data_IF_939965183373
#
_entry.id   IF_939965183373
#
_cell.length_a   1.000
_cell.length_b   1.000
_cell.length_c   1.000
_cell.angle_alpha   90.00
_cell.angle_beta   90.00
_cell.angle_gamma   90.00
#
_symmetry.space_group_name_H-M   'P 1'
#
loop_
_entity.id
_entity.type
_entity.pdbx_description
1 polymer ?
#
# COMPACT_ATOMS: atom_id res chain seq x y z
N UNK A 1 -15.72 19.92 -58.38
CA UNK A 1 -14.61 20.03 -58.72
C UNK A 1 -13.90 19.43 -56.54
N UNK A 2 -13.83 18.55 -56.69
CA UNK A 2 -13.46 17.51 -55.34
C UNK A 2 -12.08 18.22 -55.19
N UNK A 3 -11.58 18.68 -54.10
CA UNK A 3 -10.74 18.54 -53.06
C UNK A 3 -11.03 18.56 -51.71
N UNK A 4 -10.67 17.02 -50.98
CA UNK A 4 -10.05 16.67 -50.18
C UNK A 4 -9.66 17.28 -49.27
N UNK A 5 -9.73 16.57 -47.65
CA UNK A 5 -9.29 16.96 -46.24
C UNK A 5 -7.83 17.21 -46.20
N UNK A 6 -7.38 18.25 -45.65
CA UNK A 6 -6.03 18.30 -44.61
C UNK A 6 -6.23 19.38 -43.44
N UNK A 7 -6.27 18.51 -42.44
CA UNK A 7 -6.27 19.15 -41.07
C UNK A 7 -4.68 19.46 -40.81
N UNK A 8 -4.58 20.78 -40.26
CA UNK A 8 -2.99 20.92 -39.45
C UNK A 8 -3.03 22.05 -38.23
N UNK A 9 -3.96 21.11 -37.19
CA UNK A 9 -3.63 21.59 -35.72
C UNK A 9 -1.87 21.50 -35.61
N UNK A 10 -1.00 22.61 -36.05
CA UNK A 10 0.41 22.55 -35.45
C UNK A 10 0.48 22.64 -33.88
N UNK A 11 0.71 21.68 -33.00
CA UNK A 11 0.88 22.05 -31.62
C UNK A 11 2.29 21.97 -31.91
N UNK A 12 3.65 23.01 -32.55
CA UNK A 12 4.69 22.86 -31.97
C UNK A 12 5.00 23.68 -30.53
N UNK A 13 5.09 22.73 -29.63
CA UNK A 13 6.04 23.16 -28.25
C UNK A 13 6.41 21.71 -27.86
N UNK A 14 7.63 21.22 -27.88
CA UNK A 14 9.04 20.46 -27.29
C UNK A 14 8.83 20.94 -26.38
N UNK A 15 8.41 21.01 -25.09
CA UNK A 15 9.05 21.53 -23.83
C UNK A 15 8.11 20.42 -22.51
N UNK A 16 8.68 19.39 -21.90
CA UNK A 16 8.89 19.34 -20.76
C UNK A 16 7.19 18.93 -20.19
N UNK A 17 6.21 18.60 -20.39
CA UNK A 17 5.00 18.20 -19.35
C UNK A 17 5.57 16.69 -18.98
N UNK A 18 6.10 16.27 -17.95
CA UNK A 18 6.89 15.43 -17.26
C UNK A 18 5.58 15.04 -17.01
N UNK A 19 5.48 13.92 -17.46
CA UNK A 19 3.74 12.87 -17.23
C UNK A 19 4.08 12.48 -15.66
N UNK A 20 3.04 13.56 -15.62
CA UNK A 20 2.35 13.01 -14.01
C UNK A 20 0.44 13.13 -14.38
N UNK A 21 0.39 11.99 -15.17
CA UNK A 21 -0.44 11.68 -15.16
C UNK A 21 -1.76 12.28 -14.10
N UNK A 22 -2.87 12.41 -14.36
CA UNK A 22 -4.30 12.85 -13.03
C UNK A 22 -4.52 11.71 -12.32
N UNK A 23 -3.98 10.31 -12.94
CA UNK A 23 -4.19 9.22 -12.23
C UNK A 23 -3.32 8.89 -11.34
N UNK A 24 -1.80 9.33 -11.43
CA UNK A 24 -0.82 9.25 -10.40
C UNK A 24 -0.95 9.74 -9.01
N UNK A 25 -1.53 11.09 -9.21
CA UNK A 25 -1.95 11.58 -8.10
C UNK A 25 -3.04 11.06 -7.21
N UNK A 26 -4.22 10.32 -7.67
CA UNK A 26 -5.10 9.71 -7.10
C UNK A 26 -4.96 8.45 -6.31
N UNK A 27 -4.09 7.45 -7.46
CA UNK A 27 -3.56 6.43 -6.93
C UNK A 27 -2.54 6.60 -5.77
N UNK A 28 -1.91 7.57 -5.56
CA UNK A 28 -0.68 7.99 -4.50
C UNK A 28 -2.01 8.18 -3.57
N UNK A 29 -2.60 8.95 -3.77
CA UNK A 29 -3.56 9.22 -2.18
C UNK A 29 -4.22 8.03 -2.00
N UNK A 30 -4.85 7.15 -2.89
CA UNK A 30 -5.74 6.54 -2.65
C UNK A 30 -4.60 5.20 -1.51
N UNK A 31 -3.31 4.87 -2.42
CA UNK A 31 -2.21 4.24 -1.55
C UNK A 31 -2.02 4.96 -0.25
N UNK A 32 -1.91 5.97 0.00
CA UNK A 32 -1.85 6.67 1.25
C UNK A 32 -3.02 6.23 2.54
N UNK A 33 -4.10 7.00 1.77
CA UNK A 33 -5.22 6.17 2.66
C UNK A 33 -5.40 4.96 3.09
N UNK A 34 -4.93 3.73 1.90
CA UNK A 34 -5.17 2.54 2.42
C UNK A 34 -3.94 2.26 3.39
N UNK A 35 -2.76 2.38 3.07
CA UNK A 35 -1.63 2.23 4.50
C UNK A 35 -1.84 2.83 5.61
N UNK A 36 -2.93 4.00 5.65
CA UNK A 36 -3.65 4.91 6.71
C UNK A 36 -4.55 3.72 7.56
N UNK A 37 -5.56 3.61 6.82
CA UNK A 37 -6.73 2.49 7.26
C UNK A 37 -5.99 1.02 7.71
N UNK A 38 -4.81 0.55 6.91
CA UNK A 38 -3.68 -0.73 7.46
C UNK A 38 -3.38 -0.33 9.36
N UNK A 39 -2.62 0.93 9.33
CA UNK A 39 -1.69 0.86 9.81
C UNK A 39 -3.18 1.30 11.27
N UNK A 40 -4.44 2.16 11.05
CA UNK A 40 -4.99 2.53 12.27
C UNK A 40 -5.27 0.62 12.91
N UNK A 41 -5.64 -0.14 12.10
CA UNK A 41 -6.00 -1.46 12.70
C UNK A 41 -4.92 -2.49 13.12
N UNK A 42 -4.09 -2.48 12.45
CA UNK A 42 -2.71 -2.84 13.18
C UNK A 42 -2.34 -2.22 14.36
N UNK A 43 -2.09 -0.76 15.06
CA UNK A 43 -2.43 -0.67 16.02
C UNK A 43 -4.08 -1.13 17.28
N UNK A 44 -4.88 -0.90 16.21
CA UNK A 44 -5.99 -1.21 17.21
C UNK A 44 -5.51 -2.53 17.86
N UNK A 45 -5.47 -3.17 16.81
CA UNK A 45 -5.02 -4.87 17.30
C UNK A 45 -3.48 -4.70 18.53
N UNK A 46 -2.94 -4.45 18.34
CA UNK A 46 -2.07 -4.34 19.40
C UNK A 46 -2.27 -3.78 20.64
N UNK A 47 -3.15 -2.80 20.39
CA UNK A 47 -3.68 -1.81 21.82
C UNK A 47 -4.74 -3.28 22.77
N UNK A 48 -5.17 -3.70 21.84
CA UNK A 48 -6.07 -4.79 22.40
C UNK A 48 -5.45 -6.37 22.89
N UNK A 49 -4.34 -6.84 21.94
CA UNK A 49 -3.86 -8.19 22.28
C UNK A 49 -1.93 -8.12 22.99
N UNK A 50 -1.42 -6.53 22.93
CA UNK A 50 0.24 -6.42 23.41
C UNK A 50 1.20 -6.95 22.28
N UNK A 51 0.72 -7.17 21.16
CA UNK A 51 1.54 -7.95 19.85
C UNK A 51 1.25 -7.32 18.39
N UNK A 52 2.28 -7.19 17.96
CA UNK A 52 1.66 -7.01 16.34
C UNK A 52 0.72 -8.37 15.39
N UNK A 53 -0.09 -8.17 14.74
CA UNK A 53 0.17 -9.75 14.00
C UNK A 53 0.76 -9.84 12.85
N UNK A 54 1.03 -11.48 12.84
CA UNK A 54 2.31 -11.67 11.52
C UNK A 54 1.91 -11.41 10.46
N UNK A 55 2.63 -11.35 9.34
CA UNK A 55 2.14 -11.02 8.15
C UNK A 55 0.96 -12.27 7.64
N UNK A 56 1.06 -13.80 8.23
CA UNK A 56 0.62 -15.01 7.81
C UNK A 56 -1.23 -14.49 8.93
N UNK A 57 -0.91 -13.79 9.21
CA UNK A 57 -2.37 -13.40 10.02
C UNK A 57 -2.89 -12.33 9.02
N UNK A 58 -2.23 -11.34 9.00
CA UNK A 58 -2.09 -10.14 8.31
C UNK A 58 -3.33 -9.99 7.04
N UNK A 59 -2.38 -11.87 6.05
CA UNK A 59 -3.12 -12.31 4.33
C UNK A 59 -4.00 -12.97 4.39
N UNK A 60 -4.49 -13.76 6.51
CA UNK A 60 -5.54 -14.51 6.18
C UNK A 60 -6.75 -13.76 6.36
N UNK A 61 -8.04 -13.59 5.54
CA UNK A 61 -9.45 -12.88 5.29
C UNK A 61 -10.20 -13.70 6.20
N UNK A 62 -10.34 -14.75 6.64
CA UNK A 62 -11.05 -14.83 7.46
C UNK A 62 -10.43 -14.58 9.42
N UNK A 63 -8.73 -14.71 9.67
CA UNK A 63 -8.11 -13.92 10.56
C UNK A 63 -8.84 -12.42 11.08
N UNK A 64 -8.64 -11.78 9.65
CA UNK A 64 -9.03 -10.16 9.48
C UNK A 64 -10.22 -10.17 9.91
N UNK A 65 -11.48 -10.70 9.27
CA UNK A 65 -12.57 -10.35 9.75
C UNK A 65 -12.92 -10.84 11.06
N UNK A 66 -12.37 -11.49 11.70
CA UNK A 66 -12.34 -11.58 13.24
C UNK A 66 -11.68 -10.64 13.41
N UNK A 67 -10.74 -10.27 13.57
CA UNK A 67 -9.61 -9.42 14.82
C UNK A 67 -9.02 -8.04 13.96
N UNK A 68 -10.04 -7.56 13.00
CA UNK A 68 -9.76 -6.17 11.92
C UNK A 68 -10.75 -5.61 11.50
N UNK A 69 -12.24 -5.91 12.58
CA UNK A 69 -13.60 -5.82 11.97
C UNK A 69 -14.02 -4.33 11.00
N UNK A 70 -13.01 -3.44 11.21
CA UNK A 70 -13.56 -2.22 11.06
C UNK A 70 -12.13 -1.71 8.97
N UNK A 71 -11.51 -2.80 8.97
CA UNK A 71 -10.93 -3.03 8.11
C UNK A 71 -11.41 -3.34 6.46
N UNK A 72 -11.90 -1.97 6.09
CA UNK A 72 -12.08 -2.64 4.32
C UNK A 72 -11.42 -3.73 3.92
N UNK A 73 -11.41 -4.76 2.89
CA UNK A 73 -10.40 -5.25 2.29
C UNK A 73 -9.96 -5.00 1.04
N UNK A 74 -10.45 -3.95 0.51
CA UNK A 74 -10.10 -3.04 -0.43
C UNK A 74 -8.77 -2.50 -0.40
N UNK A 75 -8.55 -1.77 1.10
CA UNK A 75 -7.35 -1.15 1.43
C UNK A 75 -6.02 -2.18 1.52
N UNK A 76 -5.92 -3.43 1.41
CA UNK A 76 -5.44 -4.54 1.24
C UNK A 76 -4.35 -4.21 -0.22
N UNK A 77 -5.54 -3.87 -1.56
CA UNK A 77 -5.00 -4.02 -2.35
C UNK A 77 -4.71 -2.30 -3.07
N UNK A 78 -3.22 -2.74 -3.83
CA UNK A 78 -2.78 -1.31 -4.51
C UNK A 78 -3.95 -1.07 -5.65
N UNK A 79 -4.31 0.55 -5.95
CA UNK A 79 -5.29 0.81 -6.99
C UNK A 79 -4.84 0.50 -8.25
N UNK A 80 -3.48 0.04 -8.67
CA UNK A 80 -3.16 -1.05 -9.94
C UNK A 80 -2.88 -2.30 -9.49
N UNK A 81 -2.53 -2.72 -8.35
CA UNK A 81 -2.55 -4.41 -8.24
C UNK A 81 -4.00 -5.01 -8.68
N UNK A 82 -3.54 -6.10 -8.61
CA UNK A 82 -4.48 -7.13 -8.20
C UNK A 82 -5.00 -8.18 -7.27
N UNK A 83 -4.03 -8.29 -6.23
CA UNK A 83 -3.88 -8.85 -5.22
C UNK A 83 -4.28 -8.26 -3.87
N UNK A 84 -4.94 -8.91 -3.02
CA UNK A 84 -5.26 -8.26 -1.38
C UNK A 84 -4.72 -9.52 -0.25
N UNK A 85 -3.41 -9.33 -0.80
CA UNK A 85 -2.10 -9.72 -0.16
C UNK A 85 -0.74 -8.74 0.21
N UNK A 86 -0.69 -8.91 1.46
CA UNK A 86 0.56 -7.91 1.67
C UNK A 86 1.95 -8.74 1.31
N UNK A 87 2.87 -8.34 0.91
CA UNK A 87 4.62 -8.61 0.75
C UNK A 87 5.53 -8.45 1.89
N UNK A 88 6.33 -9.70 2.04
CA UNK A 88 6.98 -9.29 3.14
C UNK A 88 8.35 -8.24 2.96
N UNK A 89 8.41 -8.16 1.67
CA UNK A 89 9.39 -6.41 1.43
C UNK A 89 8.30 -5.73 0.43
N UNK A 90 9.12 -4.11 0.41
CA UNK A 90 8.59 -3.44 -0.62
C UNK A 90 9.00 -3.93 -2.26
N UNK A 91 7.18 -4.24 -2.68
CA UNK A 91 7.15 -4.47 -4.47
C UNK A 91 6.01 -3.53 -5.26
N UNK A 92 6.55 -3.49 -6.53
CA UNK A 92 5.48 -2.47 -7.13
C UNK A 92 4.02 -2.65 -7.33
N UNK A 93 2.87 -2.15 -7.20
CA UNK A 93 1.42 -2.33 -7.17
C UNK A 93 0.81 -3.42 -6.04
N UNK A 94 1.96 -3.32 -5.04
CA UNK A 94 1.22 -4.13 -3.99
C UNK A 94 1.48 -3.14 -2.54
N UNK A 95 1.41 -3.34 -1.22
CA UNK A 95 1.89 -2.83 -0.34
C UNK A 95 2.67 -3.99 0.60
N UNK A 96 3.94 -3.77 1.14
CA UNK A 96 4.54 -4.11 1.91
C UNK A 96 4.51 -4.65 3.59
N UNK A 97 4.02 -5.71 4.54
CA UNK A 97 4.36 -5.70 5.88
C UNK A 97 5.21 -6.25 6.47
N UNK A 98 6.11 -5.93 6.60
CA UNK A 98 6.98 -6.40 7.52
C UNK A 98 7.41 -6.18 9.30
N UNK A 99 7.55 -7.62 9.99
CA UNK A 99 7.18 -7.55 11.09
C UNK A 99 8.21 -8.29 12.08
N UNK A 100 8.88 -7.46 12.89
CA UNK A 100 9.61 -8.04 14.12
C UNK A 100 9.39 -7.89 15.22
N UNK A 101 9.78 -9.04 16.17
CA UNK A 101 10.55 -8.97 16.98
C UNK A 101 11.55 -7.01 17.69
N UNK A 102 11.50 -6.97 19.00
CA UNK A 102 12.57 -5.73 19.56
C UNK A 102 13.90 -5.87 18.82
N UNK A 103 14.37 -7.53 18.95
CA UNK A 103 15.48 -7.26 18.74
C UNK A 103 15.91 -7.99 17.16
N UNK A 104 14.89 -6.92 16.66
CA UNK A 104 14.99 -7.00 14.77
C UNK A 104 14.67 -8.41 14.24
N UNK A 105 14.61 -9.99 14.97
CA UNK A 105 14.69 -10.74 14.23
C UNK A 105 12.91 -10.85 13.64
N UNK A 106 12.93 -12.38 12.78
CA UNK A 106 11.69 -12.53 12.45
C UNK A 106 10.56 -13.07 14.06
N UNK A 107 9.81 -12.89 13.89
CA UNK A 107 8.42 -13.14 14.62
C UNK A 107 6.98 -13.82 14.03
N UNK A 108 7.84 -14.17 12.78
CA UNK A 108 6.53 -15.10 12.06
C UNK A 108 5.98 -16.33 12.48
N UNK A 109 7.10 -17.09 13.13
CA UNK A 109 6.57 -18.36 13.38
C UNK A 109 6.10 -18.23 14.98
N UNK A 110 5.92 -17.25 15.88
CA UNK A 110 5.35 -17.04 17.03
C UNK A 110 5.21 -15.54 17.26
N UNK A 111 4.01 -15.14 16.39
CA UNK A 111 3.10 -13.89 16.77
C UNK A 111 3.56 -12.77 17.67
N UNK A 112 3.07 -14.11 18.83
CA UNK A 112 3.25 -13.43 20.30
C UNK A 112 4.16 -12.16 20.75
N UNK A 113 5.78 -12.34 20.03
CA UNK A 113 7.10 -11.63 20.45
C UNK A 113 7.15 -10.62 19.12
N UNK A 114 5.98 -10.31 18.32
CA UNK A 114 6.17 -9.49 17.48
C UNK A 114 5.79 -7.98 17.99
N UNK A 115 6.43 -6.91 17.71
CA UNK A 115 6.98 -5.49 18.74
C UNK A 115 7.15 -4.74 17.64
N UNK A 116 7.69 -5.02 16.53
CA UNK A 116 7.84 -3.61 15.41
C UNK A 116 7.27 -3.91 13.90
N UNK A 117 7.08 -3.09 13.47
CA UNK A 117 6.38 -3.49 11.89
C UNK A 117 7.06 -1.99 11.16
N UNK A 118 6.88 -2.48 10.15
CA UNK A 118 7.41 -1.41 8.64
C UNK A 118 6.08 -1.89 7.94
N UNK A 119 5.38 -0.78 7.35
CA UNK A 119 3.92 -0.99 6.20
C UNK A 119 4.53 0.34 5.42
N UNK A 120 4.35 -0.35 4.06
CA UNK A 120 4.65 0.51 2.76
C UNK A 120 3.52 0.11 1.88
N UNK A 121 4.13 1.41 0.82
CA UNK A 121 3.69 1.18 -0.69
C UNK A 121 4.55 2.25 -1.37
N UNK A 122 4.84 1.67 -2.66
CA UNK A 122 5.53 2.48 -3.82
C UNK A 122 4.67 2.90 -4.28
N UNK A 123 4.95 4.64 -4.45
CA UNK A 123 4.13 5.83 -5.22
C UNK A 123 5.14 5.91 -6.75
N UNK A 124 3.83 6.43 -7.42
CA UNK A 124 4.34 6.42 -8.83
C UNK A 124 5.47 7.27 -9.22
N UNK A 125 5.92 8.21 -8.59
CA UNK A 125 7.14 8.69 -8.38
C UNK A 125 8.50 7.60 -8.16
N UNK A 126 8.10 6.30 -8.09
CA UNK A 126 9.22 5.80 -7.00
C UNK A 126 9.61 6.02 -5.96
N UNK A 127 8.80 6.81 -4.72
CA UNK A 127 9.30 7.22 -3.62
C UNK A 127 8.12 5.86 -2.83
N UNK A 128 8.87 5.63 -1.55
CA UNK A 128 7.75 4.34 -0.63
C UNK A 128 7.25 5.28 0.52
N UNK A 129 6.55 5.51 0.08
CA UNK A 129 5.49 5.56 1.32
C UNK A 129 5.78 4.89 2.61
N UNK A 130 6.39 5.07 3.59
CA UNK A 130 6.26 4.17 5.10
C UNK A 130 5.21 4.69 6.02
N UNK A 131 5.15 3.67 6.50
CA UNK A 131 4.28 3.75 8.15
C UNK A 131 5.29 2.61 8.92
N UNK A 132 5.46 3.22 10.61
CA UNK A 132 5.94 2.12 11.56
C UNK A 132 5.01 2.00 12.88
N UNK A 133 5.78 1.47 13.76
CA UNK A 133 4.67 1.50 14.82
C UNK A 133 4.68 2.78 15.79
N UNK A 134 3.57 3.12 16.20
CA UNK A 134 3.53 4.43 17.19
C UNK A 134 3.84 4.01 18.24
N UNK A 135 4.49 3.07 18.89
CA UNK A 135 5.07 3.18 20.13
C UNK A 135 6.56 3.87 20.52
#
# INVERSE_FOLDING_TARGET
MYDYYANPDTFSDAARFSDSSPTGNAEDAERKIDINSLQTQIEAYYAGNGNYPSLSQMNNASWRATNMKSLDSAALKDPQGSSQQLAAKPVDKSYSYFVTSNDGKSCEADALNCTTYTLTASLSDHTVYTKTNLD
#
